data_IF_799852609903
#
_entry.id   IF_799852609903
#
_cell.length_a   1.000
_cell.length_b   1.000
_cell.length_c   1.000
_cell.angle_alpha   90.00
_cell.angle_beta   90.00
_cell.angle_gamma   90.00
#
_symmetry.space_group_name_H-M   'P 1'
#
loop_
_entity.id
_entity.type
_entity.pdbx_description
1 polymer ?
#
# COMPACT_ATOMS: atom_id res chain seq x y z
N UNK A 1 16.05 -6.49 15.87
CA UNK A 1 16.39 -6.47 14.85
C UNK A 1 15.35 -5.67 14.10
N UNK A 2 16.24 -4.81 13.20
CA UNK A 2 15.58 -3.68 12.16
C UNK A 2 15.05 -4.02 11.39
N UNK A 3 14.03 -3.84 10.93
CA UNK A 3 13.05 -4.56 9.88
C UNK A 3 13.61 -3.49 8.24
N UNK A 4 14.36 -4.22 7.62
CA UNK A 4 14.51 -3.42 6.20
C UNK A 4 13.27 -3.56 5.01
N UNK A 5 13.38 -1.80 4.95
CA UNK A 5 12.40 -1.11 4.25
C UNK A 5 12.81 -1.18 3.04
N UNK A 6 11.61 -1.76 1.97
CA UNK A 6 11.85 -1.82 1.25
C UNK A 6 11.30 -0.92 0.01
N UNK A 7 11.68 0.07 -0.70
CA UNK A 7 10.54 0.77 -1.74
C UNK A 7 9.72 0.01 -2.63
N UNK A 8 8.54 0.85 -3.08
CA UNK A 8 7.40 0.26 -3.18
C UNK A 8 7.85 -0.54 -4.44
N UNK A 9 8.65 0.32 -5.38
CA UNK A 9 9.21 -0.09 -7.02
C UNK A 9 9.69 -1.37 -7.01
N UNK A 10 10.73 -1.40 -5.73
CA UNK A 10 11.83 -2.78 -5.61
C UNK A 10 10.38 -3.55 -5.47
N UNK A 11 9.96 -3.60 -4.50
CA UNK A 11 8.42 -4.65 -4.40
C UNK A 11 8.43 -4.90 -5.61
N UNK A 12 8.02 -4.25 -6.40
CA UNK A 12 7.07 -4.70 -7.86
C UNK A 12 7.72 -5.11 -9.00
N UNK A 13 8.89 -4.69 -8.83
CA UNK A 13 10.18 -5.64 -9.67
C UNK A 13 10.32 -6.87 -9.48
N UNK A 14 10.48 -7.40 -7.97
CA UNK A 14 10.61 -8.31 -7.96
C UNK A 14 9.23 -9.14 -7.99
N UNK A 15 8.25 -8.89 -7.68
CA UNK A 15 6.93 -9.42 -8.18
C UNK A 15 6.73 -9.76 -9.70
N UNK A 16 6.96 -8.55 -10.59
CA UNK A 16 7.38 -8.71 -11.59
C UNK A 16 8.24 -9.59 -11.99
N UNK A 17 9.27 -9.80 -11.79
CA UNK A 17 10.07 -10.70 -12.12
C UNK A 17 9.65 -12.57 -12.19
N UNK A 18 8.77 -12.64 -11.35
CA UNK A 18 8.15 -14.18 -10.94
C UNK A 18 7.19 -13.95 -11.88
N UNK A 19 6.34 -13.37 -12.21
CA UNK A 19 4.73 -13.24 -12.90
C UNK A 19 4.80 -12.89 -14.02
N UNK A 20 5.89 -11.77 -14.56
CA UNK A 20 6.20 -11.87 -16.66
C UNK A 20 6.91 -12.48 -16.71
N UNK A 21 8.08 -12.68 -15.64
CA UNK A 21 9.50 -13.27 -16.65
C UNK A 21 9.62 -14.90 -16.07
N UNK A 22 8.56 -14.91 -15.27
CA UNK A 22 8.44 -16.69 -14.66
C UNK A 22 9.55 -16.86 -14.00
N UNK A 23 10.44 -16.40 -13.63
CA UNK A 23 11.29 -16.90 -12.63
C UNK A 23 10.82 -17.55 -11.40
N UNK A 24 11.39 -18.81 -11.34
CA UNK A 24 11.28 -19.46 -9.81
C UNK A 24 11.23 -18.70 -8.25
N UNK A 25 10.35 -18.81 -7.35
CA UNK A 25 10.09 -17.80 -6.66
C UNK A 25 11.94 -17.61 -6.10
N UNK A 26 12.11 -18.84 -5.56
CA UNK A 26 13.70 -19.36 -4.68
C UNK A 26 14.67 -18.46 -5.88
N UNK A 27 14.58 -18.61 -6.95
CA UNK A 27 15.90 -17.71 -7.92
C UNK A 27 15.57 -16.30 -8.10
N UNK A 28 14.08 -15.53 -8.21
CA UNK A 28 14.21 -14.65 -8.13
C UNK A 28 14.44 -14.15 -6.60
N UNK A 29 14.16 -14.60 -5.57
CA UNK A 29 14.52 -14.40 -4.22
C UNK A 29 16.12 -13.77 -4.10
N UNK A 30 16.84 -15.21 -4.71
CA UNK A 30 18.44 -15.14 -4.64
C UNK A 30 18.97 -13.94 -5.65
N UNK A 31 18.16 -13.70 -6.84
CA UNK A 31 18.65 -12.95 -7.48
C UNK A 31 18.53 -11.24 -7.14
N UNK A 32 17.42 -10.79 -6.37
CA UNK A 32 17.47 -10.05 -6.06
C UNK A 32 17.47 -9.53 -4.09
N UNK A 33 17.83 -10.33 -3.64
CA UNK A 33 18.93 -10.92 -2.42
C UNK A 33 17.72 -10.53 -1.20
N UNK A 34 16.75 -11.09 -1.19
CA UNK A 34 15.95 -10.99 -0.26
C UNK A 34 15.61 -12.34 -0.08
N UNK A 35 14.80 -12.55 1.29
CA UNK A 35 14.38 -13.76 1.88
C UNK A 35 12.95 -14.67 1.17
N UNK A 36 13.35 -16.13 1.01
CA UNK A 36 12.24 -16.66 0.03
C UNK A 36 11.12 -16.07 0.86
N UNK A 37 10.64 -16.19 1.97
CA UNK A 37 9.35 -15.74 2.79
C UNK A 37 8.74 -14.77 2.89
N UNK A 38 9.75 -13.35 2.56
CA UNK A 38 9.97 -12.33 2.27
C UNK A 38 9.05 -12.19 0.57
N UNK A 39 9.71 -12.44 -0.59
CA UNK A 39 9.48 -12.40 -1.91
C UNK A 39 7.44 -12.93 -2.06
N UNK A 40 7.56 -14.50 -1.05
CA UNK A 40 6.14 -14.90 -1.39
C UNK A 40 4.76 -14.04 -0.54
N UNK A 41 5.44 -13.64 0.68
CA UNK A 41 4.46 -12.66 1.27
C UNK A 41 4.47 -11.41 0.21
N UNK A 42 4.99 -10.77 -0.65
CA UNK A 42 4.54 -9.63 -1.42
C UNK A 42 3.44 -10.65 -2.37
N UNK A 43 3.97 -11.39 -3.04
CA UNK A 43 3.42 -12.68 -4.15
C UNK A 43 1.51 -12.80 -3.81
N UNK A 44 1.89 -12.78 -2.46
CA UNK A 44 0.02 -13.25 -2.00
C UNK A 44 -0.24 -11.50 -1.87
N UNK A 45 0.67 -10.56 -1.04
CA UNK A 45 -0.31 -9.76 -0.92
C UNK A 45 -1.05 -8.66 -2.66
N UNK A 46 0.31 -8.95 -3.40
CA UNK A 46 -0.45 -8.13 -4.81
C UNK A 46 -1.74 -9.16 -5.50
N UNK A 47 -1.34 -10.41 -5.11
CA UNK A 47 -2.61 -11.31 -5.98
C UNK A 47 -4.23 -10.48 -5.08
N UNK A 48 -4.34 -10.26 -3.86
CA UNK A 48 -4.74 -10.10 -2.81
C UNK A 48 -5.18 -8.61 -3.54
N UNK A 49 -4.54 -7.48 -3.96
CA UNK A 49 -4.29 -6.42 -4.20
C UNK A 49 -5.05 -5.98 -5.77
N UNK A 50 -4.60 -7.46 -6.48
CA UNK A 50 -5.18 -7.53 -8.06
C UNK A 50 -6.63 -7.73 -7.91
N UNK A 51 -7.18 -8.29 -6.51
CA UNK A 51 -8.50 -8.82 -6.65
C UNK A 51 -9.81 -7.40 -6.13
N UNK A 52 -8.65 -6.34 -5.59
CA UNK A 52 -9.40 -5.25 -4.86
C UNK A 52 -9.25 -5.26 -3.75
N UNK A 53 -8.12 -5.40 -3.47
CA UNK A 53 -7.91 -5.88 -1.63
C UNK A 53 -7.37 -4.49 -0.96
N UNK A 54 -7.28 -3.36 -0.91
CA UNK A 54 -7.02 -2.95 -0.23
C UNK A 54 -5.71 -3.43 1.23
N UNK A 55 -4.75 -3.39 0.70
CA UNK A 55 -4.11 -3.98 2.10
C UNK A 55 -3.92 -2.36 3.28
N UNK A 56 -3.87 -2.84 4.59
CA UNK A 56 -3.46 -2.14 5.64
C UNK A 56 -1.97 -1.32 5.55
N UNK A 57 -0.93 -2.30 4.84
CA UNK A 57 0.34 -2.20 4.92
C UNK A 57 0.22 -1.52 3.50
N UNK A 58 1.81 -0.78 3.32
CA UNK A 58 2.06 -0.11 1.89
C UNK A 58 2.05 -1.28 1.05
N UNK A 59 1.34 -0.49 0.38
CA UNK A 59 0.75 -1.32 -1.22
C UNK A 59 1.65 -1.78 -2.22
N UNK A 60 1.44 -2.72 -2.95
CA UNK A 60 2.39 -3.06 -4.13
C UNK A 60 2.39 -2.79 -5.25
N UNK A 61 0.83 -2.38 -5.68
CA UNK A 61 0.19 -1.63 -6.90
C UNK A 61 0.25 -0.25 -6.82
N UNK A 62 0.35 0.41 -8.01
CA UNK A 62 0.50 1.69 -7.46
C UNK A 62 -1.13 2.28 -7.88
N UNK A 63 -1.67 1.33 -8.21
CA UNK A 63 -3.52 1.70 -7.86
C UNK A 63 -3.91 1.54 -6.50
N UNK A 64 -3.82 0.54 -5.62
CA UNK A 64 -4.04 0.51 -4.55
C UNK A 64 -3.06 1.39 -4.07
N UNK A 65 -1.89 1.83 -4.10
CA UNK A 65 -1.44 2.98 -3.58
C UNK A 65 -1.95 4.48 -3.61
N UNK A 66 -2.71 4.44 -4.82
CA UNK A 66 -3.74 6.06 -4.83
C UNK A 66 -4.84 6.02 -4.08
N UNK A 67 -5.13 4.62 -3.93
CA UNK A 67 -6.09 4.28 -3.80
C UNK A 67 -6.34 4.47 -1.47
N UNK A 68 -5.02 4.71 -0.91
CA UNK A 68 -4.59 4.48 0.16
C UNK A 68 -4.45 5.94 0.68
N UNK A 69 -3.79 6.93 -0.55
CA UNK A 69 -3.15 8.27 -0.39
C UNK A 69 -4.55 9.18 -0.57
N UNK A 70 -5.33 8.90 -1.48
CA UNK A 70 -7.04 9.29 -1.21
C UNK A 70 -7.87 8.92 -0.18
N UNK A 71 -8.08 7.64 0.63
CA UNK A 71 -8.71 7.67 1.45
C UNK A 71 -7.74 8.30 2.89
N UNK A 72 -6.54 8.49 2.69
CA UNK A 72 -5.94 9.24 3.73
C UNK A 72 -6.21 10.57 3.90
N UNK A 73 -6.51 11.17 2.60
CA UNK A 73 -6.81 12.47 2.29
C UNK A 73 -8.44 12.93 2.86
N UNK A 74 -9.21 11.88 2.56
CA UNK A 74 -10.50 12.11 2.60
C UNK A 74 -10.73 11.61 4.52
N UNK A 75 -10.10 11.15 4.88
CA UNK A 75 -9.85 10.73 6.19
C UNK A 75 -9.61 12.62 6.92
N UNK A 76 -8.79 13.28 6.47
CA UNK A 76 -8.26 14.15 6.70
C UNK A 76 -9.52 15.39 6.46
N UNK A 77 -9.84 15.63 5.19
CA UNK A 77 -10.92 16.91 5.28
C UNK A 77 -12.04 16.44 5.68
N UNK A 78 -12.70 14.80 6.91
CA UNK A 78 -13.59 14.40 7.23
C UNK A 78 -12.97 15.33 8.38
N UNK A 79 -12.05 14.52 8.99
CA UNK A 79 -12.04 15.58 10.45
C UNK A 79 -11.53 17.22 10.52
N UNK A 80 -10.81 18.04 9.56
CA UNK A 80 -11.13 19.34 9.11
C UNK A 80 -12.52 19.68 9.36
N UNK A 81 -13.51 19.21 8.77
CA UNK A 81 -14.62 19.21 8.16
C UNK A 81 -15.79 19.48 9.32
N UNK A 82 -15.65 18.25 10.39
CA UNK A 82 -16.24 18.12 11.64
C UNK A 82 -15.41 18.95 12.81
N UNK A 83 -14.27 19.72 12.66
CA UNK A 83 -13.65 20.56 13.73
C UNK A 83 -14.82 21.68 13.32
N UNK A 84 -14.45 22.05 12.02
CA UNK A 84 -15.07 23.43 11.67
C UNK A 84 -16.38 23.28 11.72
N UNK A 85 -17.35 22.36 11.57
CA UNK A 85 -18.78 22.48 11.92
C UNK A 85 -18.95 22.04 13.75
N UNK A 86 -18.12 21.69 14.73
CA UNK A 86 -17.93 22.11 15.77
C UNK A 86 -17.71 23.31 16.56
N UNK A 87 -16.97 24.02 15.58
CA UNK A 87 -16.19 25.41 16.02
C UNK A 87 -17.30 26.69 15.33
N UNK A 88 -18.28 26.08 14.48
CA UNK A 88 -18.90 26.89 14.04
C UNK A 88 -20.22 27.71 14.78
N UNK A 89 -19.64 28.90 15.02
CA UNK A 89 -20.79 29.19 16.28
C UNK A 89 -22.03 29.52 15.45
N UNK A 90 -23.50 28.60 16.64
CA UNK A 90 -24.84 28.69 15.95
C UNK A 90 -24.65 30.59 15.89
N UNK A 91 -25.39 30.63 14.67
CA UNK A 91 -25.48 32.22 14.66
C UNK A 91 -26.29 32.55 15.57
N UNK A 92 -25.95 33.43 16.19
CA UNK A 92 -26.92 33.96 17.74
C UNK A 92 -28.03 34.99 16.71
N UNK A 93 -28.46 34.91 15.62
CA UNK A 93 -28.74 36.17 14.72
C UNK A 93 -29.67 35.26 13.64
N UNK A 94 -30.73 34.91 14.42
CA UNK A 94 -32.30 34.74 13.75
C UNK A 94 -33.50 35.18 14.62
#
# INVERSE_FOLDING_TARGET
MRKKSFTHEFKQECVNLVLQHKYPVTQAAETMNIGLSTLQRWLRQYRGENRGNTPIASAITPEQRRIQELEKQVRQLQSDNDLLKRLRPSSPWK
#
